data_IF_209926950485
#
_entry.id   IF_209926950485
#
_cell.length_a   1.000
_cell.length_b   1.000
_cell.length_c   1.000
_cell.angle_alpha   90.00
_cell.angle_beta   90.00
_cell.angle_gamma   90.00
#
_symmetry.space_group_name_H-M   'P 1'
#
loop_
_entity.id
_entity.type
_entity.pdbx_description
1 polymer ?
#
# COMPACT_ATOMS: atom_id res chain seq x y z
N UNK A 1 -0.94 22.62 -1.44
CA UNK A 1 0.07 21.91 -1.70
C UNK A 1 -0.20 21.20 -3.00
N UNK A 2 -0.07 20.84 -3.98
CA UNK A 2 0.28 19.72 -5.37
C UNK A 2 0.40 18.28 -4.29
N UNK A 3 -0.54 17.52 -5.20
CA UNK A 3 -0.16 16.09 -4.89
C UNK A 3 1.37 15.49 -6.17
N UNK A 4 2.18 14.88 -5.48
CA UNK A 4 4.02 14.73 -5.54
C UNK A 4 3.17 13.66 -7.07
N UNK A 5 3.90 13.64 -8.34
CA UNK A 5 4.12 13.09 -9.11
C UNK A 5 4.45 12.00 -9.80
N UNK A 6 5.30 11.69 -8.43
CA UNK A 6 6.51 10.58 -8.99
C UNK A 6 6.32 9.28 -8.93
N UNK A 7 6.78 8.50 -9.57
CA UNK A 7 6.01 7.19 -9.64
C UNK A 7 5.43 6.31 -8.60
N UNK A 8 6.41 6.23 -7.58
CA UNK A 8 5.94 6.08 -6.27
C UNK A 8 4.23 6.51 -6.16
N UNK A 9 3.66 7.86 -5.90
CA UNK A 9 2.60 8.17 -5.89
C UNK A 9 1.60 8.22 -6.83
N UNK A 10 1.94 7.62 -7.51
CA UNK A 10 0.96 7.76 -9.64
C UNK A 10 0.72 6.18 -8.80
N UNK A 11 1.95 5.23 -8.62
CA UNK A 11 1.78 3.91 -8.69
C UNK A 11 0.59 3.47 -7.44
N UNK A 12 1.41 4.20 -6.18
CA UNK A 12 0.12 4.05 -4.70
C UNK A 12 -1.48 4.28 -5.56
N UNK A 13 -1.75 5.29 -6.05
CA UNK A 13 -3.14 5.85 -6.75
C UNK A 13 -3.61 4.65 -7.03
N UNK A 14 -2.93 4.29 -8.22
CA UNK A 14 -3.41 3.01 -9.23
C UNK A 14 -3.66 1.77 -8.37
N UNK A 15 -2.63 1.62 -7.43
CA UNK A 15 -2.74 0.41 -6.68
C UNK A 15 -3.90 0.51 -5.65
N UNK A 16 -4.12 1.65 -4.84
CA UNK A 16 -5.25 1.72 -4.32
C UNK A 16 -6.54 1.69 -5.05
N UNK A 17 -6.94 2.03 -6.17
CA UNK A 17 -7.67 2.13 -7.08
C UNK A 17 -8.41 0.76 -7.86
N UNK A 18 -7.53 -0.02 -7.69
CA UNK A 18 -7.41 -1.53 -7.89
C UNK A 18 -7.98 -2.14 -6.87
N UNK A 19 -6.81 -1.76 -5.95
CA UNK A 19 -7.70 -2.40 -4.35
C UNK A 19 -9.34 -2.28 -4.31
N UNK A 20 -9.57 -1.02 -4.19
CA UNK A 20 -11.03 -1.11 -3.49
C UNK A 20 -11.71 -1.57 -4.65
N UNK A 21 -11.61 -1.56 -5.92
CA UNK A 21 -12.59 -2.27 -7.03
C UNK A 21 -12.76 -3.48 -7.02
N UNK A 22 -11.60 -4.32 -6.08
CA UNK A 22 -11.52 -5.90 -5.55
C UNK A 22 -12.86 -6.12 -4.52
N UNK A 23 -11.94 -5.20 -3.39
CA UNK A 23 -12.92 -5.20 -2.04
C UNK A 23 -14.37 -4.98 -2.14
N UNK A 24 -14.80 -4.16 -3.22
CA UNK A 24 -16.39 -4.02 -3.81
C UNK A 24 -16.92 -5.60 -3.70
N UNK A 25 -16.15 -6.63 -4.03
CA UNK A 25 -16.97 -8.06 -4.20
C UNK A 25 -17.08 -8.68 -3.15
N UNK A 26 -15.97 -8.57 -2.21
CA UNK A 26 -16.32 -9.44 -1.01
C UNK A 26 -17.40 -9.34 -0.39
N UNK A 27 -17.56 -10.54 0.09
CA UNK A 27 -19.31 -10.35 1.10
C UNK A 27 -18.95 -8.96 2.23
N UNK A 28 -20.51 -9.23 2.34
CA UNK A 28 -20.77 -8.28 3.26
C UNK A 28 -20.63 -8.41 5.07
N UNK A 29 -20.52 -9.18 5.54
CA UNK A 29 -20.07 -9.58 6.88
C UNK A 29 -18.60 -9.65 6.81
N UNK A 30 -18.08 -8.94 6.05
CA UNK A 30 -16.47 -8.77 6.31
C UNK A 30 -15.80 -7.74 6.54
N UNK A 31 -17.02 -6.46 5.91
CA UNK A 31 -17.06 -5.24 5.21
C UNK A 31 -15.91 -4.54 6.46
N UNK A 32 -16.92 -4.79 8.08
CA UNK A 32 -16.38 -3.51 9.28
C UNK A 32 -15.26 -4.57 9.82
N UNK A 33 -14.58 -5.67 9.47
CA UNK A 33 -13.61 -6.10 9.83
C UNK A 33 -12.25 -6.23 9.02
N UNK A 34 -12.70 -7.39 7.84
CA UNK A 34 -11.14 -7.46 7.08
C UNK A 34 -10.86 -6.65 5.99
N UNK A 35 -12.11 -6.63 5.70
CA UNK A 35 -11.86 -5.63 4.15
C UNK A 35 -11.91 -4.06 4.62
N UNK A 36 -12.79 -3.53 5.41
CA UNK A 36 -12.32 -2.20 5.82
C UNK A 36 -10.21 -2.10 6.56
N UNK A 37 -10.17 -3.22 7.38
CA UNK A 37 -8.66 -3.12 7.78
C UNK A 37 -7.55 -3.14 6.50
N UNK A 38 -7.94 -3.83 5.49
CA UNK A 38 -7.04 -3.56 4.26
C UNK A 38 -6.79 -2.89 3.48
N UNK A 39 -8.22 -1.89 3.27
CA UNK A 39 -8.56 -0.88 2.87
C UNK A 39 -7.45 -0.03 3.12
N UNK A 40 -8.17 0.21 4.26
CA UNK A 40 -6.97 0.99 5.81
C UNK A 40 -5.97 1.03 5.69
N UNK A 41 -5.13 -0.04 5.67
CA UNK A 41 -3.97 -0.48 5.40
C UNK A 41 -2.77 -0.05 4.13
N UNK A 42 -4.07 0.20 2.86
CA UNK A 42 -3.75 1.16 1.82
C UNK A 42 -3.42 2.21 2.18
N UNK A 43 -4.55 2.98 2.49
CA UNK A 43 -4.59 4.64 2.66
C UNK A 43 -3.44 4.73 4.10
N UNK A 44 -3.52 4.32 4.79
CA UNK A 44 -1.96 4.20 5.58
C UNK A 44 -0.77 4.47 5.09
N UNK A 45 -0.54 3.60 4.05
CA UNK A 45 0.66 3.30 3.56
C UNK A 45 0.68 4.89 2.72
N UNK A 46 -0.17 5.08 1.73
CA UNK A 46 0.02 6.39 1.05
C UNK A 46 -0.19 7.79 1.93
N UNK A 47 -0.88 7.63 3.33
CA UNK A 47 -0.29 8.80 4.20
C UNK A 47 1.13 8.72 4.20
N UNK A 48 1.36 7.39 5.01
CA UNK A 48 3.30 7.97 5.39
C UNK A 48 4.36 7.82 4.62
N UNK A 49 3.79 7.49 2.77
CA UNK A 49 4.38 8.38 2.14
C UNK A 49 4.52 9.86 1.69
N UNK A 50 3.27 10.39 1.65
CA UNK A 50 2.95 11.56 1.69
C UNK A 50 3.50 12.22 2.90
N UNK A 51 3.45 12.28 4.03
CA UNK A 51 3.70 12.58 5.09
C UNK A 51 5.45 12.78 4.96
N UNK A 52 6.49 11.51 4.91
CA UNK A 52 7.52 11.66 4.38
C UNK A 52 8.04 13.04 3.41
N UNK A 53 7.33 12.89 2.25
CA UNK A 53 7.45 13.80 0.89
C UNK A 53 7.36 15.27 1.47
N UNK A 54 6.78 15.45 2.97
CA UNK A 54 6.09 16.77 3.29
C UNK A 54 7.21 17.40 4.41
N UNK A 55 8.11 16.08 5.06
CA UNK A 55 9.17 16.58 6.22
C UNK A 55 10.28 16.44 5.52
N UNK A 56 11.41 16.43 6.36
CA UNK A 56 13.11 16.74 6.04
C UNK A 56 13.69 15.84 6.70
N UNK A 57 14.79 15.14 6.78
CA UNK A 57 15.92 14.81 7.75
C UNK A 57 15.26 13.37 8.94
N UNK A 58 15.29 13.48 9.81
CA UNK A 58 15.04 12.22 10.58
C UNK A 58 13.84 11.93 10.29
N UNK A 59 12.55 12.63 10.43
CA UNK A 59 11.61 12.58 10.73
C UNK A 59 10.86 11.80 8.97
N UNK A 60 11.62 12.37 8.03
CA UNK A 60 11.40 12.03 6.63
C UNK A 60 11.42 10.28 6.98
N UNK A 61 13.11 9.91 7.49
CA UNK A 61 13.36 8.49 7.46
C UNK A 61 11.86 7.83 8.38
N UNK A 62 11.78 8.18 9.31
CA UNK A 62 10.70 7.51 10.00
C UNK A 62 9.53 7.09 9.70
N UNK A 63 8.84 8.45 8.41
CA UNK A 63 7.91 8.01 7.71
C UNK A 63 8.41 7.24 6.58
N UNK A 64 9.14 6.89 6.25
CA UNK A 64 9.28 6.41 4.95
C UNK A 64 9.68 4.95 5.82
N UNK A 65 10.73 4.69 7.08
CA UNK A 65 10.16 3.35 7.62
C UNK A 65 8.86 2.79 7.73
N UNK A 66 8.00 3.68 7.93
CA UNK A 66 6.73 3.31 8.52
C UNK A 66 6.02 3.07 7.13
N UNK A 67 6.21 3.53 6.17
CA UNK A 67 5.57 3.35 4.91
C UNK A 67 6.14 1.54 5.02
N UNK A 68 7.31 1.41 4.68
CA UNK A 68 7.93 0.25 4.67
C UNK A 68 7.43 -1.18 5.52
N UNK A 69 6.83 -0.80 6.70
CA UNK A 69 6.30 -1.67 7.60
C UNK A 69 4.51 -1.94 6.99
N UNK A 70 3.93 -0.59 6.63
CA UNK A 70 3.24 -0.71 6.27
C UNK A 70 2.62 -2.00 5.08
N UNK A 71 4.20 -1.34 3.74
CA UNK A 71 3.55 -2.52 2.67
C UNK A 71 4.12 -4.03 3.11
N UNK A 72 4.60 -4.62 3.95
CA UNK A 72 4.78 -5.58 4.46
C UNK A 72 3.64 -6.35 4.83
N UNK A 73 2.68 -5.33 5.66
CA UNK A 73 1.29 -5.70 6.94
C UNK A 73 0.57 -6.06 5.81
N UNK A 74 0.14 -5.17 4.14
CA UNK A 74 -0.41 -4.99 3.35
C UNK A 74 -0.01 -6.35 2.43
N UNK A 75 0.79 -6.84 2.28
CA UNK A 75 1.38 -8.29 1.57
C UNK A 75 0.46 -9.60 2.32
N UNK A 76 0.96 -9.31 3.96
CA UNK A 76 0.53 -10.13 4.43
C UNK A 76 -1.03 -10.51 4.79
N UNK A 77 -1.94 -9.14 4.70
CA UNK A 77 -3.03 -9.47 4.31
C UNK A 77 -3.52 -9.82 2.96
N UNK A 78 -2.78 -9.41 2.28
CA UNK A 78 -3.75 -9.52 0.31
C UNK A 78 -3.12 -11.35 0.61
N UNK A 79 -2.56 -11.71 1.56
CA UNK A 79 -2.60 -13.62 1.34
C UNK A 79 -3.63 -13.76 2.24
N UNK A 80 -4.21 -13.58 2.97
CA UNK A 80 -5.34 -13.86 3.98
C UNK A 80 -6.90 -14.06 2.92
N UNK A 81 -6.70 -12.38 1.86
CA UNK A 81 -7.44 -12.64 1.16
C UNK A 81 -7.84 -14.08 -0.03
N UNK A 82 -6.37 -14.48 -0.73
CA UNK A 82 -6.40 -15.75 -1.19
C UNK A 82 -6.45 -16.93 0.00
N UNK A 83 -6.21 -16.93 1.48
CA UNK A 83 -6.88 -17.93 1.62
C UNK A 83 -7.91 -18.30 2.28
N UNK A 84 -8.98 -17.17 2.49
CA UNK A 84 -10.62 -16.87 2.56
C UNK A 84 -11.03 -16.73 1.53
N UNK A 85 -10.57 -17.49 -0.17
CA UNK A 85 -11.00 -17.38 -1.77
C UNK A 85 -11.60 -16.25 -2.32
N UNK A 86 -11.11 -15.01 -1.41
CA UNK A 86 -11.52 -13.09 -1.72
C UNK A 86 -10.96 -12.90 -3.05
N UNK A 87 -9.24 -13.12 -3.45
CA UNK A 87 -8.73 -13.03 -4.29
C UNK A 87 -8.16 -14.48 -4.82
N UNK A 88 -8.67 -14.24 -6.66
CA UNK A 88 -7.93 -15.41 -7.15
C UNK A 88 -6.40 -15.63 -7.03
N UNK A 89 -5.57 -16.78 -7.43
CA UNK A 89 -4.22 -16.16 -7.61
C UNK A 89 -3.04 -15.45 -8.80
N UNK A 90 -4.57 -15.80 -9.46
CA UNK A 90 -4.14 -14.06 -10.75
C UNK A 90 -4.53 -12.67 -10.18
N UNK A 91 -4.77 -12.61 -9.29
CA UNK A 91 -5.10 -11.17 -8.81
C UNK A 91 -4.03 -11.30 -7.48
N UNK A 92 -4.10 -12.25 -6.44
CA UNK A 92 -2.88 -11.92 -5.69
C UNK A 92 -1.38 -11.68 -6.38
N UNK A 93 -1.40 -12.65 -7.72
CA UNK A 93 -0.20 -12.57 -8.44
C UNK A 93 0.51 -10.89 -8.89
N UNK A 94 -1.22 -10.67 -9.70
CA UNK A 94 -0.86 -9.13 -9.97
C UNK A 94 -0.66 -8.01 -8.79
N UNK A 95 -1.44 -8.27 -7.74
CA UNK A 95 -1.15 -7.61 -6.36
C UNK A 95 0.13 -7.44 -5.71
N UNK A 96 0.62 -8.66 -6.05
CA UNK A 96 2.27 -8.96 -4.97
C UNK A 96 3.32 -8.36 -5.80
N UNK A 97 3.29 -8.40 -7.16
CA UNK A 97 4.21 -7.97 -8.03
C UNK A 97 4.23 -6.16 -7.72
N UNK A 98 2.99 -5.59 -8.07
CA UNK A 98 2.89 -4.44 -7.91
C UNK A 98 3.56 -3.78 -6.60
N UNK A 99 2.43 -4.30 -5.35
CA UNK A 99 3.27 -4.28 -4.01
C UNK A 99 5.04 -4.23 -4.15
N UNK A 100 5.74 -5.07 -4.89
CA UNK A 100 7.34 -5.36 -5.09
C UNK A 100 7.60 -4.20 -5.67
N UNK A 101 6.94 -3.47 -6.99
CA UNK A 101 7.55 -2.32 -7.48
C UNK A 101 7.64 -1.02 -6.45
N UNK A 102 6.23 -1.39 -5.71
CA UNK A 102 6.06 -0.20 -4.60
C UNK A 102 7.45 -0.12 -3.78
N UNK A 103 7.93 -1.11 -3.54
CA UNK A 103 8.57 -1.06 -2.41
C UNK A 103 10.13 -0.92 -3.01
N UNK A 104 9.85 -1.44 -4.52
CA UNK A 104 11.49 -1.07 -4.86
C UNK A 104 11.34 0.61 -5.18
N UNK A 105 10.51 1.63 -5.18
CA UNK A 105 10.60 3.09 -5.93
C UNK A 105 10.72 3.36 -4.23
N UNK A 106 10.11 2.92 -2.96
CA UNK A 106 10.07 3.18 -1.74
C UNK A 106 11.86 3.42 -1.13
N UNK A 107 12.47 1.86 -1.91
CA UNK A 107 13.56 1.90 -1.41
C UNK A 107 14.98 2.95 -1.70
N UNK A 108 14.76 2.87 -3.18
CA UNK A 108 15.10 4.26 -3.55
C UNK A 108 14.48 5.44 -3.27
N UNK A 109 13.54 5.88 -2.20
CA UNK A 109 13.69 6.86 -1.48
C UNK A 109 14.38 7.30 -0.03
N UNK A 110 14.26 5.88 0.34
CA UNK A 110 14.66 5.32 1.89
C UNK A 110 16.12 5.81 1.53
N UNK A 111 16.66 5.34 0.24
CA UNK A 111 18.27 5.91 0.22
C UNK A 111 18.86 6.83 0.15
N UNK A 112 17.35 7.66 -1.04
CA UNK A 112 18.08 9.26 -1.01
C UNK A 112 18.18 10.08 0.12
N UNK A 113 17.59 9.46 1.38
CA UNK A 113 17.23 10.12 2.36
C UNK A 113 18.45 10.03 3.62
N UNK A 114 19.14 9.03 3.51
CA UNK A 114 20.86 8.71 4.06
C UNK A 114 21.25 9.43 3.53
#
# INVERSE_FOLDING_TARGET
MKTPNTPLFVKTHDFLLWLLRHTRRFPKNLRHSYTNRLETMGFDFQEAILMGNAVRGEQRSTWLGNADGKLLCLRSLLRFALDLDLLSSQQLKYATQYLSELGRLLGAWIKGTN
#
